data_IF_531152105905
#
_entry.id   IF_531152105905
#
_cell.length_a   1.000
_cell.length_b   1.000
_cell.length_c   1.000
_cell.angle_alpha   90.00
_cell.angle_beta   90.00
_cell.angle_gamma   90.00
#
_symmetry.space_group_name_H-M   'P 1'
#
loop_
_entity.id
_entity.type
_entity.pdbx_description
1 polymer ?
#
# COMPACT_ATOMS: atom_id res chain seq x y z
N UNK A 1 7.02 -12.45 -6.75
CA UNK A 1 7.46 -13.88 -7.90
C UNK A 1 6.17 -14.00 -9.00
N UNK A 2 7.69 -14.07 -10.27
CA UNK A 2 6.74 -14.37 -11.99
C UNK A 2 5.42 -14.79 -11.22
N UNK A 3 5.34 -16.14 -10.76
CA UNK A 3 4.11 -17.13 -10.61
C UNK A 3 2.62 -16.12 -10.19
N UNK A 4 3.03 -15.39 -8.91
CA UNK A 4 2.04 -14.36 -8.82
C UNK A 4 1.53 -13.72 -9.42
N UNK A 5 2.54 -13.27 -10.89
CA UNK A 5 2.15 -11.92 -11.76
C UNK A 5 1.12 -12.78 -12.64
N UNK A 6 1.73 -14.17 -13.05
CA UNK A 6 0.82 -15.17 -14.28
C UNK A 6 1.12 -16.35 -13.44
N UNK A 7 0.10 -16.87 -13.15
CA UNK A 7 0.28 -18.37 -12.74
C UNK A 7 0.93 -19.13 -13.48
N UNK A 8 0.22 -19.02 -15.48
CA UNK A 8 1.20 -20.48 -16.06
C UNK A 8 2.50 -20.19 -15.80
N UNK A 9 3.09 -19.43 -15.25
CA UNK A 9 5.03 -19.45 -15.07
C UNK A 9 5.23 -20.39 -14.34
N UNK A 10 4.39 -20.59 -13.37
CA UNK A 10 4.13 -22.26 -12.92
C UNK A 10 4.31 -23.23 -14.04
N UNK A 11 4.09 -23.22 -15.00
CA UNK A 11 3.87 -24.53 -16.10
C UNK A 11 5.61 -24.50 -16.39
N UNK A 12 6.08 -23.44 -16.28
CA UNK A 12 7.54 -23.78 -16.63
C UNK A 12 9.07 -24.43 -16.04
N UNK A 13 8.55 -24.43 -14.61
CA UNK A 13 9.45 -25.49 -13.57
C UNK A 13 9.52 -26.86 -14.27
N UNK A 14 10.79 -27.59 -14.01
CA UNK A 14 10.96 -28.82 -14.67
C UNK A 14 11.72 -29.32 -13.36
N UNK A 15 11.93 -28.53 -12.25
CA UNK A 15 12.20 -29.71 -11.22
C UNK A 15 11.47 -29.02 -9.91
N UNK A 16 11.63 -30.03 -8.97
CA UNK A 16 10.80 -29.05 -7.68
C UNK A 16 11.74 -28.12 -7.06
N UNK A 17 11.10 -27.77 -6.51
CA UNK A 17 12.04 -26.30 -5.59
C UNK A 17 11.46 -25.89 -4.21
N UNK A 18 12.46 -25.85 -3.11
CA UNK A 18 12.13 -24.91 -2.29
C UNK A 18 12.96 -23.50 -1.89
N UNK A 19 12.35 -22.50 -1.52
CA UNK A 19 12.65 -20.98 -1.94
C UNK A 19 12.60 -20.54 -0.52
N UNK A 20 13.44 -19.38 -0.28
CA UNK A 20 12.84 -18.56 1.31
C UNK A 20 14.14 -17.33 0.51
N UNK A 21 13.15 -15.92 0.82
CA UNK A 21 13.53 -15.04 0.45
C UNK A 21 13.47 -14.13 1.67
N UNK A 22 14.89 -13.48 1.68
CA UNK A 22 15.19 -12.38 2.82
C UNK A 22 15.18 -11.24 2.44
N UNK A 23 14.90 -9.66 3.27
CA UNK A 23 14.84 -8.20 2.86
C UNK A 23 15.22 -7.55 3.39
N UNK A 24 16.09 -6.45 3.20
CA UNK A 24 15.85 -5.29 4.24
C UNK A 24 15.09 -4.15 3.22
N UNK A 25 14.47 -3.10 4.40
CA UNK A 25 13.72 -2.42 3.75
C UNK A 25 13.82 -0.95 4.37
N UNK A 26 14.25 -0.15 3.79
CA UNK A 26 14.72 1.28 4.45
C UNK A 26 13.82 2.35 3.64
N UNK A 27 12.94 3.17 4.62
CA UNK A 27 12.34 3.81 3.93
C UNK A 27 12.45 5.35 4.20
N UNK A 28 12.31 6.39 3.12
CA UNK A 28 12.82 7.55 4.09
C UNK A 28 11.98 8.42 2.89
N UNK A 29 11.81 9.38 3.92
CA UNK A 29 10.53 10.48 4.16
C UNK A 29 11.46 11.97 4.06
N UNK A 30 11.12 13.02 3.29
CA UNK A 30 11.94 14.61 3.00
C UNK A 30 10.68 15.06 2.44
N UNK A 31 10.21 16.14 3.15
CA UNK A 31 9.17 17.47 3.24
C UNK A 31 10.09 17.99 2.40
N UNK A 32 9.72 18.67 1.38
CA UNK A 32 10.62 19.42 0.10
C UNK A 32 10.73 21.34 0.17
N UNK A 33 9.30 21.48 1.05
CA UNK A 33 8.73 22.53 0.63
C UNK A 33 10.02 23.88 1.64
N UNK A 34 9.38 25.12 0.65
CA UNK A 34 10.38 26.22 0.64
C UNK A 34 11.02 26.75 2.33
N UNK A 35 9.95 26.52 3.12
CA UNK A 35 9.95 26.45 4.97
C UNK A 35 10.34 25.73 5.54
N UNK A 36 10.41 24.41 5.52
CA UNK A 36 10.81 23.12 6.47
C UNK A 36 11.18 22.59 5.43
N UNK A 37 12.62 21.62 6.41
CA UNK A 37 12.50 20.60 6.14
C UNK A 37 13.02 19.30 6.97
N UNK A 38 11.86 18.81 7.02
CA UNK A 38 11.84 17.48 7.65
C UNK A 38 12.14 16.03 7.56
N UNK A 39 12.74 15.20 7.76
CA UNK A 39 13.09 14.24 7.54
C UNK A 39 12.83 12.71 8.37
N UNK A 40 12.61 11.94 7.74
CA UNK A 40 12.47 10.36 8.79
C UNK A 40 12.68 9.22 8.02
N UNK A 41 13.20 8.24 8.42
CA UNK A 41 13.43 6.98 8.18
C UNK A 41 13.71 5.70 9.36
N UNK A 42 12.96 4.58 8.38
CA UNK A 42 12.78 3.64 9.40
C UNK A 42 12.79 2.32 8.38
N UNK A 43 13.65 1.42 9.23
CA UNK A 43 14.06 -0.06 8.67
C UNK A 43 13.64 -1.09 9.04
N UNK A 44 13.51 -2.13 8.21
CA UNK A 44 12.59 -3.13 8.81
C UNK A 44 13.63 -4.00 8.18
N UNK A 45 13.98 -5.65 9.04
CA UNK A 45 14.23 -6.81 7.96
C UNK A 45 13.44 -7.90 8.37
N UNK A 46 13.04 -8.35 6.81
CA UNK A 46 11.59 -9.73 7.21
C UNK A 46 12.24 -10.72 6.22
N UNK A 47 11.71 -11.43 6.25
CA UNK A 47 11.80 -12.88 5.41
C UNK A 47 9.94 -12.76 4.67
N UNK A 48 10.41 -12.11 3.47
CA UNK A 48 9.00 -11.71 2.93
C UNK A 48 8.12 -13.23 1.90
N UNK A 49 8.97 -13.84 1.67
CA UNK A 49 8.82 -15.09 0.61
C UNK A 49 9.21 -16.41 1.36
N UNK A 50 8.48 -17.66 1.55
CA UNK A 50 8.69 -18.54 1.58
C UNK A 50 7.58 -18.71 0.41
N UNK A 51 8.50 -20.52 -0.14
CA UNK A 51 7.78 -21.26 -1.17
C UNK A 51 8.41 -22.49 -1.45
N UNK A 52 7.26 -23.42 -1.84
CA UNK A 52 7.59 -24.84 -2.29
C UNK A 52 6.95 -25.49 -3.14
N UNK A 53 7.44 -25.68 -4.56
CA UNK A 53 7.19 -26.40 -5.78
C UNK A 53 7.76 -27.79 -6.37
N UNK A 54 6.10 -27.87 -6.48
CA UNK A 54 6.42 -29.88 -6.91
C UNK A 54 6.09 -29.95 -8.58
N UNK A 55 7.11 -30.08 -9.07
CA UNK A 55 7.05 -30.32 -10.52
C UNK A 55 7.09 -31.70 -11.09
N UNK A 56 5.92 -31.84 -11.38
CA UNK A 56 5.32 -33.74 -11.66
C UNK A 56 4.98 -33.48 -13.15
N UNK A 57 5.90 -34.31 -13.67
CA UNK A 57 6.39 -34.51 -15.18
C UNK A 57 6.41 -35.32 -16.03
N UNK A 58 6.79 -35.90 -17.03
CA UNK A 58 7.68 -36.47 -17.91
C UNK A 58 8.65 -36.14 -18.87
N UNK A 59 10.22 -35.66 -18.75
CA UNK A 59 10.49 -34.81 -19.42
C UNK A 59 10.68 -35.72 -21.01
N UNK A 60 10.16 -37.03 -21.20
CA UNK A 60 10.55 -37.68 -22.45
C UNK A 60 9.34 -37.44 -23.11
N UNK A 61 8.15 -36.85 -22.58
CA UNK A 61 6.97 -36.77 -23.11
C UNK A 61 6.93 -35.22 -23.87
N UNK A 62 7.03 -35.53 -25.41
CA UNK A 62 6.79 -34.27 -26.11
C UNK A 62 5.59 -33.44 -26.70
N UNK A 63 4.39 -34.28 -26.35
CA UNK A 63 3.03 -33.90 -26.31
C UNK A 63 1.70 -34.03 -25.56
N UNK A 64 0.86 -33.04 -25.43
CA UNK A 64 -0.27 -33.41 -24.44
C UNK A 64 -0.06 -32.72 -23.42
N UNK A 65 -0.56 -32.79 -21.67
CA UNK A 65 0.04 -32.37 -20.78
C UNK A 65 1.48 -33.22 -20.46
N UNK A 66 2.55 -32.74 -20.21
CA UNK A 66 3.93 -32.74 -20.14
C UNK A 66 4.47 -32.68 -19.24
N UNK A 67 4.20 -31.48 -18.20
CA UNK A 67 3.75 -31.45 -16.13
C UNK A 67 2.99 -31.04 -15.97
N UNK A 68 2.39 -31.28 -14.58
CA UNK A 68 1.53 -30.89 -14.09
C UNK A 68 2.44 -30.16 -12.92
N UNK A 69 2.03 -29.17 -12.37
CA UNK A 69 3.11 -28.49 -11.47
C UNK A 69 2.61 -27.78 -10.21
N UNK A 70 2.36 -27.72 -8.96
CA UNK A 70 2.17 -27.52 -7.74
C UNK A 70 2.65 -26.50 -7.37
N UNK A 71 2.20 -25.25 -6.33
CA UNK A 71 2.78 -24.50 -5.35
C UNK A 71 1.95 -24.15 -4.12
N UNK A 72 2.82 -24.35 -3.11
CA UNK A 72 2.59 -23.28 -2.22
C UNK A 72 3.46 -22.10 -1.61
N UNK A 73 2.75 -20.88 -1.24
CA UNK A 73 3.84 -20.02 -1.26
C UNK A 73 3.30 -19.06 -0.16
N UNK A 74 3.80 -18.28 1.39
CA UNK A 74 3.21 -17.13 1.06
C UNK A 74 4.41 -16.22 0.85
N UNK A 75 3.62 -15.08 1.01
CA UNK A 75 4.38 -13.71 0.36
C UNK A 75 3.73 -12.63 0.83
N UNK A 76 4.96 -11.77 1.06
CA UNK A 76 4.28 -10.25 1.97
C UNK A 76 4.40 -9.20 0.21
N UNK A 77 3.01 -8.86 0.09
CA UNK A 77 2.71 -8.06 -1.07
C UNK A 77 3.02 -6.11 -0.91
N UNK A 78 3.07 -6.31 0.59
CA UNK A 78 3.27 -5.00 1.04
C UNK A 78 3.72 -4.99 2.23
N UNK A 79 4.20 -3.79 2.70
CA UNK A 79 4.90 -3.44 4.09
C UNK A 79 4.37 -1.63 3.89
N UNK A 80 4.12 -1.79 5.34
CA UNK A 80 3.39 -0.42 6.00
C UNK A 80 4.43 0.52 6.64
N UNK A 81 5.41 -0.15 7.01
CA UNK A 81 6.41 0.58 8.03
C UNK A 81 6.82 1.78 7.36
N UNK A 82 5.89 2.92 7.49
CA UNK A 82 6.57 4.32 7.22
C UNK A 82 6.55 5.68 8.36
N UNK A 83 7.28 6.78 8.51
CA UNK A 83 6.72 7.96 9.42
C UNK A 83 7.13 9.03 8.23
N UNK A 84 6.15 9.88 8.21
CA UNK A 84 5.57 11.07 7.75
C UNK A 84 5.55 12.08 8.78
N UNK A 85 6.57 13.10 8.55
CA UNK A 85 6.80 13.99 9.60
C UNK A 85 6.41 15.41 8.16
N UNK A 86 5.71 15.94 8.86
CA UNK A 86 5.56 17.49 7.86
C UNK A 86 5.34 18.91 9.01
N UNK A 87 6.02 19.52 8.31
CA UNK A 87 5.68 21.25 9.33
C UNK A 87 4.98 22.16 8.52
N UNK A 88 4.43 23.21 9.34
CA UNK A 88 3.56 24.42 7.97
C UNK A 88 2.98 25.35 9.21
N UNK A 89 2.65 26.58 8.66
CA UNK A 89 1.82 27.43 9.20
C UNK A 89 0.79 27.11 8.66
N UNK A 90 -0.64 27.79 9.62
CA UNK A 90 -1.75 27.47 9.31
C UNK A 90 -2.26 26.29 8.89
N UNK A 91 -1.85 25.51 9.57
CA UNK A 91 -2.75 24.06 8.80
C UNK A 91 -3.66 23.61 9.18
N UNK A 92 -4.66 24.75 9.91
CA UNK A 92 -5.98 24.83 10.04
C UNK A 92 -6.95 23.49 11.09
N UNK A 93 -6.21 22.98 11.69
CA UNK A 93 -6.91 22.47 12.45
C UNK A 93 -8.14 22.25 13.47
N UNK A 94 -8.01 23.16 13.69
CA UNK A 94 -9.33 24.52 14.51
C UNK A 94 -10.43 24.84 13.65
N UNK A 95 -9.53 25.47 12.44
CA UNK A 95 -10.64 25.74 11.38
C UNK A 95 -11.49 24.46 10.66
N UNK A 96 -11.02 23.08 10.83
CA UNK A 96 -11.70 21.80 10.26
C UNK A 96 -12.35 21.66 10.97
N UNK A 97 -12.25 21.83 12.33
CA UNK A 97 -13.24 21.48 13.45
C UNK A 97 -14.09 22.65 13.31
N UNK A 98 -14.52 23.31 13.50
CA UNK A 98 -15.57 24.37 13.37
C UNK A 98 -16.37 24.00 12.25
N UNK A 99 -15.79 24.35 10.66
CA UNK A 99 -16.30 23.94 9.74
C UNK A 99 -17.67 22.41 9.75
N UNK A 100 -16.69 21.40 10.66
CA UNK A 100 -17.45 19.98 10.24
C UNK A 100 -18.77 20.45 12.30
N UNK A 101 -18.19 21.12 12.47
CA UNK A 101 -19.66 21.59 13.80
C UNK A 101 -20.48 22.09 13.22
N UNK A 102 -20.16 23.11 12.38
CA UNK A 102 -21.35 24.43 11.79
C UNK A 102 -22.61 23.57 11.27
N UNK A 103 -23.38 24.27 11.55
CA UNK A 103 -24.84 23.88 11.47
C UNK A 103 -25.30 22.62 13.03
N UNK A 104 -24.55 22.76 13.85
CA UNK A 104 -24.99 21.84 15.33
C UNK A 104 -25.15 23.16 16.16
N UNK A 105 -26.08 22.61 16.66
CA UNK A 105 -26.35 23.85 17.88
C UNK A 105 -25.48 23.42 19.22
N UNK A 106 -24.98 23.97 20.08
CA UNK A 106 -24.24 23.91 21.30
C UNK A 106 -24.76 22.56 22.21
N UNK A 107 -25.86 23.05 22.37
CA UNK A 107 -26.87 22.20 24.03
C UNK A 107 -26.34 20.70 22.83
N UNK A 108 -26.21 20.31 21.75
CA UNK A 108 -26.04 18.87 21.30
C UNK A 108 -24.79 18.42 21.32
N UNK A 109 -23.68 19.38 21.85
CA UNK A 109 -22.39 18.95 22.19
C UNK A 109 -21.79 18.40 23.82
N UNK A 110 -22.75 19.69 24.68
CA UNK A 110 -22.69 19.38 25.90
C UNK A 110 -22.31 18.23 26.53
N UNK A 111 -23.41 17.29 26.02
CA UNK A 111 -23.35 16.18 27.18
C UNK A 111 -22.59 14.51 26.16
N UNK A 112 -21.50 15.10 25.50
CA UNK A 112 -20.56 14.51 24.65
C UNK A 112 -21.18 13.06 23.91
N UNK A 113 -22.34 13.40 23.21
CA UNK A 113 -22.84 12.22 22.59
C UNK A 113 -22.17 11.35 21.24
N UNK A 114 -21.10 10.24 22.13
CA UNK A 114 -20.22 9.70 21.03
C UNK A 114 -21.01 8.51 20.39
N UNK A 115 -22.13 8.16 20.54
CA UNK A 115 -23.24 7.46 20.02
C UNK A 115 -24.27 7.74 18.75
N UNK A 116 -24.14 9.32 18.62
CA UNK A 116 -24.97 10.06 17.77
C UNK A 116 -23.87 9.76 16.62
N UNK A 117 -24.92 9.44 15.01
CA UNK A 117 -24.29 9.28 14.28
C UNK A 117 -24.35 10.70 12.88
N UNK A 118 -25.26 11.44 13.17
CA UNK A 118 -25.48 12.81 12.78
C UNK A 118 -24.09 13.89 13.44
N UNK A 119 -23.42 13.17 14.82
CA UNK A 119 -22.46 14.23 15.05
C UNK A 119 -20.94 13.82 15.66
N UNK A 120 -20.05 14.50 14.53
CA UNK A 120 -18.64 14.00 13.82
C UNK A 120 -17.99 14.06 15.69
N UNK A 121 -17.50 12.95 15.61
CA UNK A 121 -16.58 12.81 17.18
C UNK A 121 -15.44 14.11 16.98
N UNK A 122 -14.95 14.49 16.10
CA UNK A 122 -14.10 15.80 15.48
C UNK A 122 -15.17 17.01 16.52
N UNK A 123 -16.02 17.13 16.18
CA UNK A 123 -16.83 18.39 16.78
C UNK A 123 -16.61 17.98 18.27
N UNK A 124 -17.13 17.09 18.94
CA UNK A 124 -17.37 16.35 20.46
C UNK A 124 -15.81 16.95 20.83
N UNK A 125 -14.48 16.30 20.08
CA UNK A 125 -12.87 16.42 20.67
C UNK A 125 -12.99 18.07 20.78
N UNK A 126 -13.09 18.97 19.34
CA UNK A 126 -12.84 20.26 19.71
C UNK A 126 -13.43 21.29 20.66
N UNK A 127 -14.59 20.91 20.76
CA UNK A 127 -15.77 21.55 21.90
C UNK A 127 -15.47 21.08 23.08
N UNK A 128 -15.22 19.97 23.53
CA UNK A 128 -14.34 19.66 24.97
C UNK A 128 -13.36 19.96 25.16
N UNK A 129 -12.39 20.06 24.41
CA UNK A 129 -10.99 20.67 24.86
C UNK A 129 -10.90 22.39 24.70
N UNK A 130 -12.07 22.93 24.37
CA UNK A 130 -11.82 24.57 24.62
C UNK A 130 -11.01 24.95 23.12
N UNK A 131 -11.36 24.23 21.98
CA UNK A 131 -10.69 24.84 20.40
C UNK A 131 -11.45 25.68 19.72
N UNK A 132 -13.03 24.99 19.65
CA UNK A 132 -13.85 26.02 19.18
C UNK A 132 -15.40 26.37 19.72
N UNK A 133 -15.66 27.37 19.41
CA UNK A 133 -16.55 28.30 20.33
C UNK A 133 -17.72 28.60 19.55
N UNK A 134 -18.92 28.77 19.67
CA UNK A 134 -19.90 28.62 19.01
C UNK A 134 -20.32 30.57 18.63
N UNK A 135 -20.83 30.79 17.67
CA UNK A 135 -20.92 31.40 17.13
C UNK A 135 -22.64 32.28 16.83
N UNK A 136 -23.06 33.09 16.10
CA UNK A 136 -24.44 33.20 15.72
C UNK A 136 -24.80 32.10 14.71
N UNK A 137 -26.10 31.75 14.65
CA UNK A 137 -26.99 30.98 13.50
C UNK A 137 -25.93 29.53 13.49
N UNK A 138 -26.10 29.45 15.07
CA UNK A 138 -25.39 27.47 14.71
C UNK A 138 -23.68 27.57 14.12
N UNK A 139 -23.00 28.88 13.80
CA UNK A 139 -21.58 28.24 13.46
C UNK A 139 -20.88 28.44 14.02
N UNK A 140 -20.06 28.26 13.74
CA UNK A 140 -18.67 28.11 14.89
C UNK A 140 -17.06 28.65 14.46
N UNK A 141 -16.26 29.19 15.49
CA UNK A 141 -15.73 30.00 14.97
C UNK A 141 -14.12 29.27 16.09
N UNK A 142 -12.90 29.30 15.53
CA UNK A 142 -11.83 28.83 16.48
C UNK A 142 -11.51 29.80 17.47
N UNK A 143 -11.66 28.88 19.05
CA UNK A 143 -11.38 29.91 20.26
C UNK A 143 -9.55 30.49 20.30
N UNK A 144 -8.99 29.98 19.44
CA UNK A 144 -7.47 30.26 19.79
C UNK A 144 -6.61 30.37 18.06
N UNK A 145 -5.56 31.43 17.81
CA UNK A 145 -5.22 31.57 17.00
C UNK A 145 -3.49 30.77 16.73
N UNK A 146 -3.48 29.53 16.33
CA UNK A 146 -2.57 28.24 16.69
C UNK A 146 -1.47 28.50 14.94
N UNK A 147 -0.63 29.18 15.17
CA UNK A 147 0.16 29.83 14.03
C UNK A 147 1.03 28.02 13.25
N UNK A 148 1.52 27.64 14.36
CA UNK A 148 2.35 26.43 14.01
C UNK A 148 2.35 25.10 14.09
N UNK A 149 1.87 24.52 12.79
CA UNK A 149 1.68 22.92 13.12
C UNK A 149 2.74 21.90 12.92
N UNK A 150 2.84 20.50 13.22
CA UNK A 150 3.48 19.19 12.86
C UNK A 150 2.56 18.50 12.80
N UNK A 151 2.25 17.58 11.76
CA UNK A 151 1.76 16.82 11.78
C UNK A 151 2.69 15.15 11.83
N UNK A 152 2.30 14.35 12.37
CA UNK A 152 3.19 13.17 12.23
C UNK A 152 2.54 12.07 11.72
N UNK A 153 2.88 11.27 10.54
CA UNK A 153 2.31 10.40 10.44
C UNK A 153 3.04 8.91 10.70
N UNK A 154 2.66 7.59 11.32
CA UNK A 154 3.20 6.60 11.70
C UNK A 154 2.27 5.29 11.67
N UNK A 155 2.88 4.77 9.84
CA UNK A 155 2.17 3.53 9.46
C UNK A 155 3.32 2.61 9.84
N UNK A 156 2.54 1.43 10.40
CA UNK A 156 2.87 0.38 10.34
C UNK A 156 1.92 -1.24 10.10
N UNK A 157 2.67 -2.64 9.50
CA UNK A 157 1.70 -4.14 9.31
C UNK A 157 2.12 -4.03 8.14
N UNK A 158 1.42 -4.97 7.53
CA UNK A 158 2.17 -5.43 6.14
C UNK A 158 0.57 -6.12 5.62
N UNK A 159 0.58 -6.54 4.10
CA UNK A 159 -0.18 -7.31 3.50
C UNK A 159 0.21 -8.33 3.06
N UNK A 160 -0.02 -9.33 3.66
CA UNK A 160 0.65 -10.68 3.29
C UNK A 160 -0.18 -12.10 2.21
N UNK A 161 0.22 -12.42 1.66
CA UNK A 161 -0.45 -13.35 0.77
C UNK A 161 -0.10 -15.03 0.80
N UNK A 162 -1.14 -15.89 1.03
CA UNK A 162 -0.83 -17.10 1.10
C UNK A 162 -1.76 -17.63 -0.31
N UNK A 163 -1.05 -18.24 -1.21
CA UNK A 163 -0.89 -18.63 -2.72
C UNK A 163 -0.92 -20.23 -2.93
N UNK A 164 -2.50 -20.87 -3.56
CA UNK A 164 -1.76 -22.10 -3.59
C UNK A 164 -2.30 -22.16 -5.15
N UNK A 165 -1.23 -22.63 -6.25
CA UNK A 165 -1.27 -22.48 -7.57
C UNK A 165 -0.99 -24.32 -8.19
N UNK A 166 -1.99 -24.05 -9.10
CA UNK A 166 -1.84 -24.73 -10.33
C UNK A 166 -1.40 -24.47 -11.61
N UNK A 167 -0.15 -25.34 -12.24
CA UNK A 167 -0.16 -24.93 -13.93
C UNK A 167 -0.19 -26.41 -14.54
N UNK A 168 -0.22 -26.44 -15.96
CA UNK A 168 0.23 -27.15 -16.85
C UNK A 168 0.75 -26.42 -17.79
N UNK A 169 1.66 -27.63 -18.27
CA UNK A 169 2.72 -27.51 -19.41
C UNK A 169 1.62 -27.93 -20.57
N UNK A 170 1.65 -27.71 -21.63
CA UNK A 170 1.18 -28.41 -22.69
C UNK A 170 2.25 -28.59 -24.50
N UNK A 171 2.79 -29.80 -24.62
CA UNK A 171 3.81 -29.47 -25.68
C UNK A 171 4.34 -28.48 -25.71
N UNK A 172 5.48 -27.92 -24.17
CA UNK A 172 6.07 -26.76 -24.34
C UNK A 172 5.71 -25.84 -25.28
N UNK A 173 4.55 -25.74 -25.90
CA UNK A 173 3.98 -24.37 -26.03
C UNK A 173 2.99 -23.63 -25.42
N UNK A 174 1.80 -24.22 -24.93
CA UNK A 174 0.88 -23.67 -24.08
C UNK A 174 1.01 -24.09 -22.36
N UNK A 175 1.41 -22.96 -21.66
CA UNK A 175 0.96 -23.04 -20.31
C UNK A 175 -0.02 -22.11 -19.66
N UNK A 176 -0.78 -22.98 -19.21
CA UNK A 176 -1.99 -22.81 -18.35
C UNK A 176 -1.80 -22.46 -16.91
N UNK A 177 -2.20 -21.97 -16.11
CA UNK A 177 -2.30 -21.57 -14.62
C UNK A 177 -3.34 -20.85 -13.90
N UNK A 178 -3.55 -21.38 -12.83
CA UNK A 178 -4.56 -21.17 -11.81
C UNK A 178 -4.34 -20.60 -10.27
N UNK A 179 -4.13 -19.93 -9.99
CA UNK A 179 -3.75 -19.44 -8.40
C UNK A 179 -5.27 -19.38 -7.19
N UNK A 180 -5.03 -19.84 -6.46
CA UNK A 180 -6.24 -19.26 -5.17
C UNK A 180 -5.14 -18.58 -4.15
N UNK A 181 -5.71 -17.33 -4.17
CA UNK A 181 -4.53 -16.58 -3.47
C UNK A 181 -5.74 -15.91 -1.57
N UNK A 182 -5.24 -16.31 -0.83
CA UNK A 182 -6.04 -16.08 0.63
C UNK A 182 -5.40 -14.68 0.97
N UNK A 183 -5.27 -13.68 1.05
CA UNK A 183 -4.44 -12.42 1.72
C UNK A 183 -4.99 -12.19 3.17
N UNK A 184 -3.78 -11.54 4.05
CA UNK A 184 -4.36 -10.95 5.69
C UNK A 184 -3.76 -9.79 5.22
N UNK A 185 -4.53 -8.65 5.75
CA UNK A 185 -3.97 -7.50 6.31
C UNK A 185 -3.92 -7.08 7.78
N UNK A 186 -2.76 -6.39 8.03
CA UNK A 186 -2.70 -5.66 9.38
C UNK A 186 -2.10 -4.74 9.25
N UNK A 187 -2.66 -3.44 9.53
CA UNK A 187 -2.38 -1.97 9.32
C UNK A 187 -2.60 -0.94 10.04
N UNK A 188 -1.78 -0.67 10.86
CA UNK A 188 -2.10 0.19 11.90
C UNK A 188 -1.33 1.25 11.39
N UNK A 189 -2.45 2.86 11.78
CA UNK A 189 -1.77 4.48 11.97
C UNK A 189 -2.15 5.18 12.68
N UNK A 190 -1.03 5.67 12.69
CA UNK A 190 -0.80 6.62 14.06
C UNK A 190 -0.69 7.83 13.39
N UNK A 191 -1.38 9.32 13.69
CA UNK A 191 -1.77 10.16 13.25
C UNK A 191 -1.53 11.17 14.52
N UNK A 192 -0.75 11.73 14.66
CA UNK A 192 -0.41 12.96 16.19
C UNK A 192 -0.16 14.48 15.08
N UNK A 193 -1.56 15.22 15.29
CA UNK A 193 -1.40 16.73 14.73
C UNK A 193 -1.39 17.97 15.96
N UNK A 194 -0.05 18.24 16.04
CA UNK A 194 -0.15 19.48 17.11
C UNK A 194 -0.13 21.08 16.35
N UNK A 195 -0.87 21.73 16.80
CA UNK A 195 -0.66 22.96 16.49
C UNK A 195 -0.13 23.77 17.92
N UNK A 196 0.39 25.37 17.44
CA UNK A 196 0.83 25.68 18.70
C UNK A 196 0.87 27.35 18.63
N UNK A 197 0.67 28.58 19.73
CA UNK A 197 1.20 29.53 19.88
C UNK A 197 2.31 29.72 20.47
N UNK A 198 2.42 30.46 21.34
CA UNK A 198 3.44 30.92 22.33
C UNK A 198 3.24 30.28 23.53
N UNK A 199 1.62 30.86 23.71
CA UNK A 199 0.74 30.09 25.04
C UNK A 199 0.10 28.77 25.14
N UNK A 200 -0.75 28.74 24.25
CA UNK A 200 -1.36 27.54 23.69
C UNK A 200 -0.73 26.60 22.83
N UNK A 201 -1.86 25.36 23.12
CA UNK A 201 -1.49 24.11 22.04
C UNK A 201 -2.47 23.31 22.08
N UNK A 202 -2.93 22.86 20.73
CA UNK A 202 -3.61 21.33 20.89
C UNK A 202 -3.03 20.39 19.99
N UNK A 203 -3.15 19.64 20.77
CA UNK A 203 -2.58 18.45 19.86
C UNK A 203 -3.37 16.71 19.71
N UNK A 204 -3.56 16.38 18.46
CA UNK A 204 -4.96 15.37 18.51
C UNK A 204 -3.93 14.42 17.73
N UNK A 205 -4.37 13.20 18.51
CA UNK A 205 -4.00 11.78 18.45
C UNK A 205 -4.85 10.90 17.95
N UNK A 206 -4.62 10.15 17.00
CA UNK A 206 -5.56 9.26 16.10
C UNK A 206 -5.28 7.98 15.81
N UNK A 207 -5.47 6.92 16.31
CA UNK A 207 -5.34 5.75 16.06
C UNK A 207 -6.30 4.68 15.04
N UNK A 208 -5.46 4.28 14.26
CA UNK A 208 -6.93 3.49 13.17
C UNK A 208 -6.20 1.98 12.91
N UNK A 209 -6.91 1.03 13.00
CA UNK A 209 -6.17 0.20 13.14
C UNK A 209 -7.25 -0.91 12.43
N UNK A 210 -6.26 -1.67 10.90
CA UNK A 210 -7.57 -2.15 10.00
C UNK A 210 -6.82 -3.50 9.92
N UNK A 211 -7.57 -4.52 9.75
CA UNK A 211 -7.20 -6.20 10.86
C UNK A 211 -7.94 -7.16 9.49
N UNK A 212 -7.72 -7.79 8.87
CA UNK A 212 -8.63 -8.94 7.85
C UNK A 212 -7.82 -9.69 6.95
N UNK A 213 -8.92 -10.45 6.43
CA UNK A 213 -8.82 -11.74 5.51
C UNK A 213 -9.52 -11.32 4.42
N UNK A 214 -9.08 -12.43 3.57
CA UNK A 214 -9.39 -12.48 2.20
C UNK A 214 -9.66 -13.65 1.54
N UNK A 215 -9.94 -13.51 0.34
CA UNK A 215 -9.96 -14.44 -0.84
C UNK A 215 -10.39 -13.96 -2.21
N UNK A 216 -9.39 -14.70 -3.48
CA UNK A 216 -9.41 -14.29 -4.73
C UNK A 216 -8.58 -15.15 -5.04
N UNK A 217 -8.34 -15.12 -6.20
CA UNK A 217 -7.65 -16.07 -7.63
C UNK A 217 -7.19 -15.15 -8.76
N UNK A 218 -6.06 -15.76 -9.44
CA UNK A 218 -6.30 -15.80 -10.86
C UNK A 218 -5.90 -16.87 -11.72
N UNK A 219 -6.38 -16.38 -13.07
CA UNK A 219 -6.19 -17.14 -14.61
C UNK A 219 -4.53 -16.85 -15.00
N UNK A 220 -3.93 -17.80 -15.71
CA UNK A 220 -2.99 -17.04 -16.82
C UNK A 220 -2.60 -18.37 -17.99
N UNK A 221 -2.09 -17.57 -19.11
CA UNK A 221 -1.88 -18.51 -20.11
C UNK A 221 0.03 -17.75 -20.28
N UNK A 222 0.44 -18.69 -21.38
CA UNK A 222 1.69 -18.40 -21.76
C UNK A 222 1.73 -19.17 -23.22
N UNK A 223 1.62 -17.97 -24.11
CA UNK A 223 2.09 -19.41 -25.67
C UNK A 223 3.47 -19.21 -26.10
N UNK A 224 4.16 -20.06 -26.34
CA UNK A 224 5.70 -20.03 -26.92
C UNK A 224 5.47 -20.63 -28.72
N UNK A 225 5.43 -19.48 -29.61
CA UNK A 225 5.63 -20.09 -30.77
C UNK A 225 6.58 -20.09 -31.37
N UNK A 226 7.17 -19.55 -30.90
CA UNK A 226 9.03 -20.12 -31.01
C UNK A 226 10.09 -20.46 -29.61
N UNK A 227 11.35 -20.92 -30.02
CA UNK A 227 12.22 -20.99 -28.64
C UNK A 227 12.21 -19.29 -28.19
N UNK A 228 12.67 -18.60 -28.93
CA UNK A 228 13.11 -17.41 -28.92
C UNK A 228 11.62 -16.23 -28.24
N UNK A 229 10.25 -16.56 -28.37
CA UNK A 229 9.49 -15.52 -27.87
C UNK A 229 8.42 -16.31 -26.93
N UNK A 230 8.01 -15.71 -25.87
CA UNK A 230 6.85 -16.21 -25.25
C UNK A 230 6.05 -14.81 -24.77
N UNK A 231 4.86 -15.22 -25.15
CA UNK A 231 4.01 -14.02 -24.96
C UNK A 231 3.00 -14.63 -23.92
N UNK A 232 2.48 -13.89 -22.50
CA UNK A 232 1.81 -14.14 -21.64
C UNK A 232 0.44 -13.03 -21.63
N UNK A 233 -0.50 -13.79 -20.82
CA UNK A 233 -1.76 -13.05 -20.44
C UNK A 233 -1.88 -13.70 -19.37
N UNK A 234 -2.78 -12.87 -17.97
CA UNK A 234 -2.94 -12.87 -17.01
C UNK A 234 -4.22 -12.35 -16.57
N UNK A 235 -5.29 -12.40 -15.94
CA UNK A 235 -6.14 -12.07 -15.10
C UNK A 235 -6.36 -12.48 -13.64
N UNK A 236 -6.32 -11.38 -12.83
CA UNK A 236 -6.40 -11.51 -11.54
C UNK A 236 -7.86 -11.20 -10.89
N UNK A 237 -8.93 -11.79 -10.83
CA UNK A 237 -10.62 -11.95 -10.28
C UNK A 237 -10.36 -10.83 -8.84
N UNK A 238 -11.49 -9.99 -8.58
CA UNK A 238 -11.22 -9.06 -7.76
C UNK A 238 -11.30 -10.09 -6.43
N UNK A 239 -10.07 -9.61 -5.44
CA UNK A 239 -10.13 -10.28 -3.96
C UNK A 239 -10.82 -9.79 -2.96
N UNK A 240 -11.86 -10.08 -2.37
CA UNK A 240 -12.68 -9.92 -1.55
C UNK A 240 -12.31 -9.89 -0.26
N UNK A 241 -12.21 -8.81 0.84
CA UNK A 241 -11.50 -8.94 1.79
C UNK A 241 -12.95 -8.49 3.33
N UNK A 242 -13.07 -8.93 4.63
CA UNK A 242 -13.51 -8.53 5.56
C UNK A 242 -12.61 -8.19 6.55
N UNK A 243 -12.74 -7.34 6.80
CA UNK A 243 -12.09 -6.14 7.58
C UNK A 243 -12.48 -5.68 8.89
N UNK A 244 -12.19 -5.64 9.86
CA UNK A 244 -11.95 -5.04 11.04
C UNK A 244 -11.65 -3.91 11.45
N UNK A 245 -12.08 -3.00 11.54
CA UNK A 245 -11.66 -1.16 11.94
C UNK A 245 -12.12 -1.02 13.06
N UNK A 246 -10.90 -0.32 13.61
CA UNK A 246 -10.79 0.18 15.20
C UNK A 246 -10.33 1.84 15.40
N UNK A 247 -11.37 2.65 16.07
CA UNK A 247 -10.63 3.92 15.93
C UNK A 247 -11.01 4.44 17.18
N UNK A 248 -9.61 5.43 17.63
CA UNK A 248 -9.53 6.10 19.22
C UNK A 248 -9.04 6.80 18.88
N UNK A 249 -9.50 8.07 19.43
CA UNK A 249 -8.76 9.93 19.45
C UNK A 249 -8.85 10.14 20.59
N UNK A 250 -7.62 10.83 21.14
CA UNK A 250 -7.13 11.17 22.41
C UNK A 250 -7.04 13.10 21.88
N UNK A 251 -7.86 14.18 22.39
CA UNK A 251 -7.52 15.23 22.05
C UNK A 251 -7.08 16.38 23.28
N UNK A 252 -5.88 16.76 23.70
CA UNK A 252 -5.11 17.45 24.63
C UNK A 252 -4.79 18.93 23.97
N UNK A 253 -5.50 20.05 24.71
CA UNK A 253 -4.97 21.30 24.55
C UNK A 253 -4.76 22.13 25.80
N UNK A 254 -3.92 23.10 25.01
CA UNK A 254 -3.56 24.28 26.71
C UNK A 254 -4.15 25.56 26.47
N UNK A 255 -5.42 25.71 26.59
CA UNK A 255 -5.97 27.77 26.77
C UNK A 255 -5.93 28.08 27.76
N UNK A 256 -5.23 29.19 27.54
CA UNK A 256 -5.13 30.22 28.48
C UNK A 256 -4.48 29.68 29.78
N UNK A 257 -2.90 29.04 29.69
CA UNK A 257 -2.35 28.04 30.85
C UNK A 257 -3.51 26.81 31.65
N UNK A 258 -4.51 26.81 30.95
CA UNK A 258 -5.38 25.56 31.81
C UNK A 258 -4.86 24.84 30.38
N UNK A 259 -4.77 23.34 31.28
CA UNK A 259 -4.96 22.43 30.08
C UNK A 259 -5.94 21.35 30.49
N UNK A 260 -6.82 20.59 29.73
CA UNK A 260 -7.74 20.19 28.91
C UNK A 260 -7.47 18.33 28.26
N UNK A 261 -7.98 17.74 28.96
CA UNK A 261 -8.37 16.41 27.95
C UNK A 261 -9.65 15.83 27.53
N UNK A 262 -9.58 15.34 26.17
CA UNK A 262 -10.74 14.88 25.82
C UNK A 262 -10.52 13.61 25.10
N UNK A 263 -10.84 12.03 25.57
CA UNK A 263 -11.28 10.89 25.06
C UNK A 263 -12.32 10.66 24.47
N UNK A 264 -11.80 10.02 23.28
CA UNK A 264 -13.38 9.29 22.60
C UNK A 264 -12.73 7.74 23.35
N UNK A 265 -14.45 7.25 23.17
CA UNK A 265 -14.88 5.95 23.92
C UNK A 265 -13.65 4.87 22.77
N UNK A 266 -13.36 3.99 23.21
CA UNK A 266 -12.95 2.66 22.52
C UNK A 266 -14.12 2.30 21.30
N UNK A 267 -13.51 3.00 20.16
CA UNK A 267 -14.85 2.86 19.23
C UNK A 267 -15.09 0.86 18.76
N UNK A 268 -16.08 0.51 18.90
CA UNK A 268 -16.32 -0.61 18.97
C UNK A 268 -15.51 -1.27 17.09
N UNK A 269 -15.46 -2.65 17.56
CA UNK A 269 -14.91 -3.12 16.11
C UNK A 269 -16.11 -3.09 15.09
N UNK A 270 -16.03 -2.47 13.76
CA UNK A 270 -17.01 -2.49 12.74
C UNK A 270 -16.45 -3.02 11.59
N UNK A 271 -17.08 -3.85 11.53
CA UNK A 271 -16.72 -4.94 10.16
C UNK A 271 -17.19 -3.99 8.65
N UNK A 272 -16.23 -4.28 7.95
CA UNK A 272 -16.93 -3.61 6.45
C UNK A 272 -16.10 -4.49 5.69
N UNK A 273 -16.36 -4.76 4.01
CA UNK A 273 -16.25 -5.48 3.16
C UNK A 273 -15.92 -4.50 2.26
N UNK A 274 -14.51 -4.78 1.72
CA UNK A 274 -14.19 -4.34 0.58
C UNK A 274 -13.47 -5.48 -0.59
N UNK A 275 -13.34 -5.33 -2.20
CA UNK A 275 -13.01 -6.11 -2.70
C UNK A 275 -12.08 -4.92 -3.63
N UNK A 276 -10.77 -6.01 -3.93
CA UNK A 276 -9.32 -5.03 -4.33
C UNK A 276 -10.13 -4.82 -5.84
N UNK A 277 -9.40 -3.79 -6.82
CA UNK A 277 -9.42 -3.44 -8.06
C UNK A 277 -9.08 -5.21 -9.09
N UNK A 278 -9.90 -5.23 -10.32
CA UNK A 278 -9.39 -6.15 -11.23
C UNK A 278 -8.43 -5.75 -12.07
N UNK A 279 -7.54 -6.98 -11.82
CA UNK A 279 -5.88 -6.47 -12.73
C UNK A 279 -6.18 -7.43 -13.95
N UNK A 280 -5.46 -6.90 -15.13
CA UNK A 280 -5.68 -7.45 -16.35
C UNK A 280 -3.94 -7.44 -16.70
N UNK A 281 -3.31 -7.97 -17.14
CA UNK A 281 -1.59 -8.28 -17.12
C UNK A 281 -1.36 -8.92 -19.02
N UNK A 282 -0.71 -8.48 -19.84
CA UNK A 282 -0.02 -8.67 -20.77
C UNK A 282 1.31 -8.48 -21.03
N UNK A 283 2.10 -9.47 -21.66
CA UNK A 283 3.48 -9.66 -21.40
C UNK A 283 4.04 -10.63 -22.80
N UNK A 284 5.00 -9.69 -22.83
CA UNK A 284 6.10 -10.15 -24.22
C UNK A 284 7.48 -10.14 -23.18
N UNK A 285 8.15 -11.48 -23.88
CA UNK A 285 9.14 -11.96 -23.41
C UNK A 285 10.41 -12.42 -24.54
N UNK A 286 11.41 -12.03 -24.80
CA UNK A 286 12.24 -12.36 -26.56
C UNK A 286 13.87 -12.73 -25.38
N UNK A 287 14.02 -13.84 -26.15
CA UNK A 287 15.56 -14.04 -26.00
C UNK A 287 16.33 -13.75 -26.80
N UNK A 288 17.63 -13.20 -26.42
CA UNK A 288 18.84 -12.55 -27.42
C UNK A 288 19.78 -13.88 -27.37
N UNK A 289 20.05 -14.97 -28.30
CA UNK A 289 21.03 -15.43 -28.72
C UNK A 289 20.82 -16.59 -27.34
N UNK A 290 21.46 -17.05 -26.41
CA UNK A 290 21.43 -18.18 -25.40
C UNK A 290 22.02 -17.74 -23.98
N UNK A 291 22.29 -16.21 -24.04
CA UNK A 291 22.75 -15.40 -23.02
C UNK A 291 21.85 -14.26 -22.14
N UNK A 292 20.87 -14.01 -23.33
CA UNK A 292 20.16 -12.87 -23.00
C UNK A 292 18.45 -12.88 -22.65
N UNK A 293 17.96 -12.20 -21.89
CA UNK A 293 16.44 -12.36 -21.96
C UNK A 293 15.61 -10.32 -21.57
N UNK A 294 14.65 -10.15 -22.77
CA UNK A 294 14.15 -9.17 -22.36
C UNK A 294 12.97 -9.47 -22.12
N UNK A 295 11.78 -8.54 -21.58
CA UNK A 295 10.61 -8.45 -20.70
C UNK A 295 10.36 -7.17 -20.60
N UNK A 296 8.91 -7.11 -21.38
CA UNK A 296 8.43 -5.71 -21.16
C UNK A 296 6.57 -6.69 -20.71
N UNK A 297 6.12 -6.44 -19.91
CA UNK A 297 4.73 -6.11 -19.26
C UNK A 297 3.95 -4.75 -19.06
N UNK A 298 2.85 -4.99 -20.05
CA UNK A 298 2.08 -4.15 -19.29
C UNK A 298 0.52 -4.70 -18.22
N UNK A 299 0.45 -3.83 -17.44
CA UNK A 299 -0.45 -4.31 -16.20
C UNK A 299 -1.58 -3.13 -16.25
N UNK A 300 -3.20 -3.62 -16.69
CA UNK A 300 -4.13 -2.99 -16.28
C UNK A 300 -5.06 -3.07 -15.01
N UNK A 301 -5.24 -2.19 -14.03
CA UNK A 301 -6.02 -2.13 -13.09
C UNK A 301 -7.03 -1.24 -12.97
N UNK A 302 -8.35 -1.94 -13.11
CA UNK A 302 -9.22 -0.99 -12.65
C UNK A 302 -9.73 -0.63 -11.68
N UNK A 303 -10.18 0.51 -11.59
CA UNK A 303 -10.61 1.01 -10.00
C UNK A 303 -12.06 1.06 -9.84
N UNK A 304 -12.26 0.41 -8.57
CA UNK A 304 -14.00 -0.19 -8.69
C UNK A 304 -14.66 1.27 -7.92
N UNK A 305 -15.65 1.91 -9.06
CA UNK A 305 -16.49 3.53 -8.80
C UNK A 305 -17.07 3.55 -7.69
N UNK A 306 -17.58 1.85 -7.34
CA UNK A 306 -18.63 1.98 -6.19
C UNK A 306 -17.85 1.21 -5.21
N UNK A 307 -17.29 2.29 -3.97
CA UNK A 307 -17.28 1.79 -2.86
C UNK A 307 -17.70 2.28 -1.44
N UNK A 308 -18.45 1.46 -0.73
CA UNK A 308 -19.37 1.78 0.20
C UNK A 308 -18.62 2.56 1.69
N UNK A 309 -16.99 2.74 1.27
CA UNK A 309 -16.34 3.13 2.10
C UNK A 309 -15.48 4.56 2.15
N UNK A 310 -17.06 5.30 1.14
CA UNK A 310 -16.37 7.31 0.64
C UNK A 310 -15.10 7.01 0.32
N UNK A 311 -14.40 6.66 -0.62
CA UNK A 311 -12.85 6.64 -0.67
C UNK A 311 -13.33 7.37 -2.11
N UNK A 312 -12.71 8.40 -2.24
CA UNK A 312 -12.62 9.60 -3.85
C UNK A 312 -12.60 8.71 -4.99
N UNK A 313 -13.18 8.58 -6.14
CA UNK A 313 -13.18 8.55 -7.50
C UNK A 313 -11.66 7.75 -7.52
N UNK A 314 -11.33 6.74 -7.49
CA UNK A 314 -9.94 6.61 -7.99
C UNK A 314 -9.99 6.29 -9.48
N UNK A 315 -8.71 6.20 -9.96
CA UNK A 315 -8.67 5.84 -11.17
C UNK A 315 -7.98 4.74 -11.43
N UNK A 316 -8.16 4.22 -13.07
CA UNK A 316 -7.59 2.98 -13.75
C UNK A 316 -5.89 3.57 -13.32
N UNK A 317 -5.32 1.99 -12.73
CA UNK A 317 -4.12 1.99 -12.70
C UNK A 317 -2.87 1.50 -13.91
N UNK A 318 -1.89 1.97 -14.72
CA UNK A 318 -1.56 1.63 -15.85
C UNK A 318 -0.27 1.45 -14.66
N UNK A 319 0.54 0.17 -15.09
CA UNK A 319 1.87 -0.43 -14.81
C UNK A 319 2.77 -0.59 -16.01
N UNK A 320 4.01 -0.32 -16.38
CA UNK A 320 4.99 -0.16 -17.41
C UNK A 320 5.88 -1.10 -16.54
N UNK A 321 5.86 -2.36 -17.00
CA UNK A 321 7.48 -3.30 -16.22
C UNK A 321 8.42 -3.69 -17.75
N UNK A 322 9.87 -3.26 -17.53
CA UNK A 322 10.91 -3.64 -18.41
C UNK A 322 12.12 -4.20 -17.80
N UNK A 323 12.25 -5.45 -18.24
CA UNK A 323 13.63 -6.37 -17.82
C UNK A 323 14.48 -6.61 -18.71
N UNK A 324 15.65 -7.08 -18.07
CA UNK A 324 16.40 -7.42 -19.03
C UNK A 324 17.06 -8.83 -18.21
N UNK A 325 17.25 -9.74 -18.57
CA UNK A 325 18.51 -10.63 -17.28
C UNK A 325 19.87 -11.02 -18.81
N UNK A 326 21.14 -11.10 -18.30
CA UNK A 326 22.20 -11.47 -19.10
C UNK A 326 23.11 -12.39 -18.24
N UNK A 327 23.35 -13.64 -19.29
CA UNK A 327 24.19 -14.67 -18.57
C UNK A 327 25.94 -14.21 -18.67
N UNK A 328 26.17 -13.57 -17.91
CA UNK A 328 28.07 -13.41 -18.04
C UNK A 328 28.79 -14.43 -17.84
N UNK A 329 28.97 -15.31 -16.86
CA UNK A 329 29.23 -16.79 -16.96
C UNK A 329 28.59 -17.99 -16.95
N UNK A 330 28.58 -18.99 -17.07
CA UNK A 330 27.94 -20.31 -16.70
C UNK A 330 27.44 -20.30 -15.50
N UNK A 331 26.45 -19.92 -14.99
CA UNK A 331 25.11 -19.77 -13.74
C UNK A 331 25.46 -18.77 -13.21
N UNK A 332 26.40 -17.60 -13.98
CA UNK A 332 25.72 -16.61 -13.22
C UNK A 332 25.37 -15.28 -14.51
N UNK A 333 24.39 -14.83 -13.44
CA UNK A 333 23.41 -13.91 -14.34
C UNK A 333 23.56 -12.38 -13.51
N UNK A 334 23.27 -11.49 -14.27
CA UNK A 334 22.49 -10.34 -14.05
C UNK A 334 21.53 -9.58 -14.58
N UNK A 335 20.96 -9.02 -13.89
CA UNK A 335 19.42 -8.67 -14.19
C UNK A 335 19.50 -7.06 -13.65
N UNK A 336 18.13 -6.15 -14.70
CA UNK A 336 18.03 -5.20 -14.05
C UNK A 336 16.46 -4.38 -14.95
N UNK A 337 15.83 -4.06 -14.11
CA UNK A 337 14.81 -3.87 -14.33
C UNK A 337 14.31 -2.39 -13.78
N UNK A 338 12.91 -2.05 -14.46
CA UNK A 338 12.27 -0.22 -14.51
C UNK A 338 10.88 -0.82 -14.42
N UNK A 339 10.05 -0.26 -13.43
CA UNK A 339 8.80 -0.09 -13.38
C UNK A 339 8.46 1.31 -13.41
N UNK A 340 6.98 1.23 -13.93
CA UNK A 340 6.03 3.31 -14.11
C UNK A 340 4.98 2.47 -13.27
N UNK A 341 4.55 2.89 -12.40
CA UNK A 341 3.15 3.07 -12.08
C UNK A 341 2.25 4.46 -11.69
N UNK A 342 1.07 4.71 -12.76
CA UNK A 342 0.32 5.62 -12.39
C UNK A 342 -0.25 5.82 -10.90
N UNK A 343 -0.58 7.08 -10.14
CA UNK A 343 -1.36 7.35 -9.14
C UNK A 343 -2.66 6.48 -9.66
N UNK A 344 -3.25 6.31 -8.46
CA UNK A 344 -4.95 5.23 -8.50
C UNK A 344 -5.89 6.68 -7.81
N UNK A 345 -5.37 7.26 -7.86
CA UNK A 345 -6.06 8.53 -6.80
C UNK A 345 -6.12 9.61 -7.58
N UNK A 346 -7.22 10.60 -7.95
CA UNK A 346 -7.48 11.65 -8.73
C UNK A 346 -6.61 13.07 -8.21
N UNK A 347 -5.79 13.95 -8.35
CA UNK A 347 -5.15 15.12 -8.17
C UNK A 347 -5.99 16.23 -7.10
N UNK A 348 -6.81 15.65 -6.72
CA UNK A 348 -7.89 16.55 -5.37
C UNK A 348 -8.30 15.25 -4.61
N UNK A 349 -7.32 15.72 -3.48
CA UNK A 349 -7.14 15.14 -1.77
C UNK A 349 -8.46 15.78 -1.25
N UNK A 350 -8.82 16.33 -1.37
CA UNK A 350 -10.69 17.05 -0.65
C UNK A 350 -11.78 16.06 -0.38
N UNK A 351 -11.37 15.29 -2.07
CA UNK A 351 -12.53 13.68 -2.32
C UNK A 351 -12.13 12.37 -1.27
N UNK A 352 -10.95 12.70 -0.63
CA UNK A 352 -10.62 11.78 0.38
C UNK A 352 -11.42 11.66 1.12
N UNK A 353 -11.92 12.34 1.69
CA UNK A 353 -12.85 12.56 2.48
C UNK A 353 -13.87 11.50 2.79
N UNK A 354 -13.64 10.35 4.25
CA UNK A 354 -14.53 9.64 4.57
C UNK A 354 -15.83 10.63 5.20
N UNK A 355 -16.93 10.37 4.86
CA UNK A 355 -17.63 10.42 5.53
C UNK A 355 -18.35 9.90 7.41
N UNK A 356 -17.64 9.11 7.52
CA UNK A 356 -17.58 8.46 9.02
C UNK A 356 -17.46 9.85 9.69
N UNK A 357 -18.27 9.88 10.32
CA UNK A 357 -18.30 10.49 11.58
C UNK A 357 -17.68 10.30 12.76
N UNK A 358 -17.12 9.08 12.68
CA UNK A 358 -15.94 8.44 13.87
C UNK A 358 -14.41 8.58 13.43
N UNK A 359 -14.19 9.15 12.17
CA UNK A 359 -12.80 9.64 11.70
C UNK A 359 -12.50 10.67 12.00
N UNK A 360 -11.62 11.02 13.07
CA UNK A 360 -10.22 12.27 13.55
C UNK A 360 -9.24 12.04 13.32
N UNK A 361 -8.99 11.83 12.27
CA UNK A 361 -7.27 11.71 11.74
C UNK A 361 -7.72 12.53 10.57
N UNK A 362 -6.62 13.37 10.77
CA UNK A 362 -6.28 14.51 10.01
C UNK A 362 -4.92 14.28 8.64
N UNK A 363 -5.22 13.19 7.91
CA UNK A 363 -3.96 12.69 7.09
C UNK A 363 -4.53 12.92 5.83
N UNK A 364 -4.59 13.91 4.87
CA UNK A 364 -4.93 13.95 3.57
C UNK A 364 -3.64 13.81 2.85
N UNK A 365 -3.82 12.68 1.83
CA UNK A 365 -2.41 12.95 0.89
C UNK A 365 -2.89 12.10 -0.58
N UNK A 366 -2.51 12.92 -1.23
CA UNK A 366 -2.33 12.11 -2.51
C UNK A 366 -0.72 11.72 -3.44
N UNK A 367 -1.08 10.72 -4.15
CA UNK A 367 0.35 10.19 -3.87
C UNK A 367 0.70 10.10 -5.67
N UNK A 368 1.84 10.76 -6.39
CA UNK A 368 2.08 10.80 -7.22
C UNK A 368 2.22 9.47 -7.99
N UNK A 369 2.56 9.33 -9.25
CA UNK A 369 2.76 7.90 -9.72
C UNK A 369 4.70 7.79 -9.40
N UNK A 370 4.89 6.30 -9.34
CA UNK A 370 5.87 6.10 -8.41
C UNK A 370 6.80 4.88 -9.62
N UNK A 371 7.42 4.82 -9.49
CA UNK A 371 8.86 4.21 -10.40
C UNK A 371 9.85 3.70 -9.36
N UNK A 372 10.14 2.56 -9.79
CA UNK A 372 11.27 1.65 -9.39
C UNK A 372 12.22 1.19 -10.17
N UNK A 373 13.31 1.30 -10.12
CA UNK A 373 14.60 0.92 -10.55
C UNK A 373 14.81 -0.43 -9.79
N UNK A 374 15.85 -1.32 -10.57
CA UNK A 374 16.31 -2.56 -9.74
C UNK A 374 17.47 -3.21 -10.17
N UNK A 375 18.19 -3.43 -9.94
CA UNK A 375 19.34 -4.19 -10.34
C UNK A 375 19.67 -5.65 -9.47
N UNK A 376 20.26 -6.49 -10.05
CA UNK A 376 20.97 -8.11 -9.47
C UNK A 376 21.67 -8.73 -10.09
N UNK A 377 22.05 -9.98 -9.26
CA UNK A 377 23.19 -10.86 -9.45
C UNK A 377 22.18 -12.28 -8.96
N UNK A 378 22.58 -12.82 -9.91
CA UNK A 378 22.73 -14.20 -9.80
C UNK A 378 23.06 -15.37 -9.95
N UNK A 379 22.76 -16.53 -9.27
CA UNK A 379 23.69 -17.73 -9.02
C UNK A 379 23.06 -18.87 -9.57
N UNK A 380 22.75 -19.92 -10.81
CA UNK A 380 22.45 -20.86 -11.05
C UNK A 380 22.84 -22.11 -10.98
N UNK A 381 22.90 -23.20 -10.56
CA UNK A 381 23.39 -24.09 -10.59
C UNK A 381 22.01 -25.16 -10.95
N UNK A 382 22.01 -26.71 -11.03
CA UNK A 382 21.57 -27.70 -10.97
C UNK A 382 20.73 -27.75 -9.66
N UNK A 383 21.10 -27.65 -8.46
CA UNK A 383 20.56 -28.13 -7.02
C UNK A 383 20.54 -26.75 -6.53
N UNK A 384 20.88 -25.38 -6.74
CA UNK A 384 20.66 -24.34 -6.05
C UNK A 384 20.82 -23.24 -7.14
N UNK A 385 19.94 -22.00 -6.42
CA UNK A 385 19.86 -20.95 -7.29
C UNK A 385 19.78 -19.88 -6.05
N UNK A 386 20.94 -19.06 -6.23
CA UNK A 386 21.18 -17.73 -5.02
C UNK A 386 21.09 -16.32 -6.29
N UNK A 387 20.53 -15.02 -5.46
CA UNK A 387 20.30 -13.99 -5.84
C UNK A 387 20.19 -13.03 -4.89
N UNK A 388 20.94 -12.32 -5.38
CA UNK A 388 20.91 -10.74 -4.51
C UNK A 388 20.27 -10.05 -5.66
N UNK A 389 19.20 -8.65 -4.74
CA UNK A 389 18.91 -7.75 -5.73
C UNK A 389 18.83 -6.44 -4.99
N UNK A 390 19.01 -5.40 -5.39
CA UNK A 390 18.61 -4.26 -5.45
C UNK A 390 17.46 -3.53 -5.79
N UNK A 391 16.66 -2.82 -5.15
CA UNK A 391 15.66 -2.27 -5.49
C UNK A 391 15.28 -0.44 -5.24
N UNK A 392 15.13 0.64 -5.61
CA UNK A 392 15.04 1.89 -5.36
C UNK A 392 13.81 2.02 -5.62
N UNK A 393 12.79 2.70 -4.97
CA UNK A 393 11.75 3.09 -5.27
C UNK A 393 11.29 4.47 -5.14
N UNK A 394 10.67 5.40 -6.00
CA UNK A 394 10.82 7.00 -5.39
C UNK A 394 9.01 7.28 -6.07
N UNK A 395 9.14 7.75 -5.15
CA UNK A 395 7.53 8.87 -5.49
C UNK A 395 7.43 9.76 -4.95
N UNK A 396 6.36 11.05 -4.83
CA UNK A 396 6.25 11.94 -3.95
C UNK A 396 5.02 11.89 -4.13
N UNK A 397 4.55 12.47 -2.25
CA UNK A 397 3.29 12.81 -1.53
C UNK A 397 3.14 13.79 -1.42
N UNK A 398 1.57 14.89 -1.80
CA UNK A 398 0.88 15.56 -1.62
C UNK A 398 0.34 15.29 -0.39
N UNK A 399 1.05 15.49 0.59
CA UNK A 399 0.26 15.86 2.42
C UNK A 399 -0.75 16.96 1.99
N UNK A 400 -1.90 16.74 3.20
CA UNK A 400 -2.54 17.94 3.62
C UNK A 400 -2.31 17.41 5.07
N UNK A 401 -2.58 18.54 6.02
CA UNK A 401 -2.59 17.86 7.51
C UNK A 401 -4.77 18.45 7.76
N UNK A 402 -5.16 19.03 6.66
CA UNK A 402 -6.50 19.12 7.11
C UNK A 402 -7.39 19.64 5.64
N UNK A 403 -8.99 19.54 5.68
CA UNK A 403 -9.33 19.88 4.63
C UNK A 403 -8.82 21.30 4.77
N UNK A 404 -8.99 22.23 5.49
CA UNK A 404 -8.88 23.93 5.06
C UNK A 404 -7.55 24.14 4.10
N UNK A 405 -6.39 23.15 4.70
CA UNK A 405 -5.11 24.14 3.97
C UNK A 405 -5.33 23.86 2.57
N UNK A 406 -5.00 24.88 1.75
CA UNK A 406 -4.98 25.41 0.28
C UNK A 406 -4.16 24.92 -0.43
N UNK A 407 -2.92 24.67 0.26
CA UNK A 407 -1.83 23.94 -0.22
C UNK A 407 -0.95 22.86 0.00
N UNK A 408 -0.80 21.98 -0.72
CA UNK A 408 -0.34 20.56 -0.26
C UNK A 408 1.50 21.12 0.14
N UNK A 409 1.50 20.42 1.19
CA UNK A 409 3.02 19.41 1.26
C UNK A 409 3.51 18.99 0.92
N UNK A 410 4.44 19.43 0.17
CA UNK A 410 4.97 18.32 -0.45
C UNK A 410 6.81 17.15 -0.18
N UNK A 411 5.85 15.57 -0.49
CA UNK A 411 7.21 14.85 0.73
C UNK A 411 7.70 13.52 -0.27
N UNK A 412 8.89 13.59 -0.32
CA UNK A 412 9.56 12.62 -1.41
C UNK A 412 9.71 11.57 -0.43
N UNK A 413 9.05 10.53 -0.96
CA UNK A 413 9.53 9.31 -0.56
C UNK A 413 10.27 8.39 -1.16
N UNK A 414 11.57 7.98 -0.65
CA UNK A 414 12.68 7.07 -1.38
C UNK A 414 12.65 5.32 -0.60
N UNK A 415 12.35 4.43 -1.14
CA UNK A 415 12.51 3.14 -0.46
C UNK A 415 13.43 2.60 -0.77
N UNK A 416 14.68 2.13 -0.12
CA UNK A 416 15.86 1.14 -0.53
C UNK A 416 15.87 0.09 -0.07
N UNK A 417 15.36 -1.22 -0.82
CA UNK A 417 15.36 -2.55 -0.59
C UNK A 417 16.34 -3.64 -1.26
N UNK A 418 16.77 -4.41 -0.46
CA UNK A 418 18.16 -4.84 -0.23
C UNK A 418 17.20 -6.35 -0.48
N UNK A 419 17.00 -7.69 -1.25
CA UNK A 419 16.77 -9.00 -1.68
C UNK A 419 17.97 -9.70 -1.70
N UNK A 420 17.60 -11.16 -0.74
CA UNK A 420 18.62 -12.09 -1.29
C UNK A 420 17.88 -13.34 -1.06
N UNK A 421 17.09 -14.16 -2.26
CA UNK A 421 16.95 -15.51 -2.32
C UNK A 421 17.48 -16.62 -2.55
N UNK A 422 17.32 -17.52 -2.10
CA UNK A 422 17.98 -18.61 -2.00
C UNK A 422 16.82 -20.17 -2.16
N UNK A 423 17.06 -20.78 -2.79
CA UNK A 423 16.48 -21.89 -3.78
C UNK A 423 17.24 -23.40 -4.01
N UNK A 424 16.47 -24.05 -3.49
CA UNK A 424 17.22 -25.31 -3.59
C UNK A 424 16.11 -26.36 -4.60
N UNK A 425 16.81 -26.60 -5.38
CA UNK A 425 16.06 -27.73 -6.45
C UNK A 425 16.51 -29.15 -6.57
N UNK A 426 15.48 -30.38 -6.86
CA UNK A 426 15.83 -31.70 -6.28
C UNK A 426 14.53 -32.60 -7.65
#
# INVERSE_FOLDING_TARGET
SAVLDNPAGLGLYRRSEIALTLDETIDKTRQTDADATESSSRSRFAAPQISAIWALGNMQKQRGLIFSNFMLSSHRLANFNRDIVVKGQGMGMLETMCYKTDGLAEQYLQDKPWDDSEIGWLSILGYGAYLIDPIENDLWAPALDLTDGTLTVSESGNYDQYTLSWAGNISNQWYVGVNLNLPTLSYTKRVTHTETDRINSAELKSLYHLSGLGIGGSVGLIYRPIQAIRVGASFHIPTTMSLSVQTESDMYSKVSGQSYEVLTPASGVVSTKIASPLRSSVSLVGQIGNEGLIAVQYDYTHAPKDQELGFSPMEDVHTLRVGAEAQVTRGLFINAGYVYESSFLKEDPIWMLSYNEIRTDMDYRYTTSTQYYSVGLGYRSDAVVAQLAYQYRWQTIHQYATEAQVAAMDVDTQTHRIVATLAWRF
#
